data_IF_698122394912
#
_entry.id   IF_698122394912
#
_cell.length_a   1.000
_cell.length_b   1.000
_cell.length_c   1.000
_cell.angle_alpha   90.00
_cell.angle_beta   90.00
_cell.angle_gamma   90.00
#
_symmetry.space_group_name_H-M   'P 1'
#
loop_
_entity.id
_entity.type
_entity.pdbx_description
1 polymer ?
#
# COMPACT_ATOMS: atom_id res chain seq x y z
N UNK A 1 -3.35 7.74 -39.02
CA UNK A 1 -2.41 7.27 -37.79
C UNK A 1 -3.31 6.46 -37.05
N UNK A 2 -2.80 5.24 -36.72
CA UNK A 2 -3.44 4.32 -35.63
C UNK A 2 -3.53 5.20 -34.35
N UNK A 3 -4.77 5.65 -33.77
CA UNK A 3 -4.91 6.02 -32.03
C UNK A 3 -4.53 4.67 -31.36
N UNK A 4 -3.42 4.61 -30.91
CA UNK A 4 -3.15 3.97 -30.08
C UNK A 4 -3.03 3.88 -28.60
N UNK A 5 -3.72 3.30 -27.97
CA UNK A 5 -4.75 3.30 -26.39
C UNK A 5 -2.85 3.70 -25.73
N UNK A 6 -2.93 4.75 -24.93
CA UNK A 6 -1.77 5.09 -24.09
C UNK A 6 -2.21 4.94 -22.82
N UNK A 7 -0.68 4.84 -22.09
CA UNK A 7 -0.67 4.91 -20.23
C UNK A 7 -1.84 5.58 -20.07
N UNK A 8 -1.81 7.16 -19.92
CA UNK A 8 -2.80 8.00 -19.75
C UNK A 8 -4.43 7.98 -20.15
N UNK A 9 -4.56 7.46 -21.23
CA UNK A 9 -5.80 6.64 -21.19
C UNK A 9 -6.61 5.36 -20.90
N UNK A 10 -5.57 4.95 -20.47
CA UNK A 10 -5.43 3.44 -19.22
C UNK A 10 -6.26 4.38 -17.69
N UNK A 11 -5.55 5.01 -17.17
CA UNK A 11 -5.53 6.01 -16.00
C UNK A 11 -6.60 6.56 -15.87
N UNK A 12 -7.40 7.69 -16.89
CA UNK A 12 -8.36 8.32 -17.03
C UNK A 12 -9.54 7.21 -17.22
N UNK A 13 -9.33 5.96 -17.80
CA UNK A 13 -10.44 4.90 -17.97
C UNK A 13 -10.41 4.65 -16.60
N UNK A 14 -9.61 4.01 -16.12
CA UNK A 14 -9.87 3.84 -14.36
C UNK A 14 -10.52 4.39 -13.84
N UNK A 15 -9.67 5.61 -13.82
CA UNK A 15 -10.11 6.82 -12.72
C UNK A 15 -12.27 6.65 -12.97
N UNK A 16 -12.17 7.14 -14.05
CA UNK A 16 -13.69 6.96 -14.60
C UNK A 16 -14.79 6.18 -14.29
N UNK A 17 -14.49 5.22 -14.65
CA UNK A 17 -15.06 3.27 -13.88
C UNK A 17 -14.78 3.65 -12.68
N UNK A 18 -13.94 3.88 -11.64
CA UNK A 18 -13.96 3.71 -10.39
C UNK A 18 -15.19 4.53 -10.44
N UNK A 19 -15.36 6.24 -10.52
CA UNK A 19 -15.85 7.47 -10.20
C UNK A 19 -17.76 6.74 -10.43
N UNK A 20 -17.73 6.22 -11.98
CA UNK A 20 -19.20 5.71 -11.80
C UNK A 20 -19.50 4.60 -11.16
N UNK A 21 -18.34 3.31 -10.84
CA UNK A 21 -19.01 2.37 -9.68
C UNK A 21 -19.41 2.73 -8.37
N UNK A 22 -18.88 3.94 -8.16
CA UNK A 22 -18.57 4.32 -6.25
C UNK A 22 -19.40 5.61 -6.46
N UNK A 23 -20.02 6.43 -7.42
CA UNK A 23 -20.58 7.77 -7.52
C UNK A 23 -21.21 7.86 -6.07
N UNK A 24 -22.15 7.14 -5.80
CA UNK A 24 -23.02 7.73 -4.18
C UNK A 24 -22.07 7.60 -2.98
N UNK A 25 -21.04 6.30 -3.06
CA UNK A 25 -20.03 6.71 -1.59
C UNK A 25 -19.06 7.53 -1.90
N UNK A 26 -18.94 8.01 -2.78
CA UNK A 26 -17.87 9.27 -2.88
C UNK A 26 -18.82 10.80 -2.68
N UNK A 27 -20.21 10.49 -2.93
CA UNK A 27 -21.27 11.92 -2.24
C UNK A 27 -20.99 11.92 -1.40
N UNK A 28 -21.10 11.24 -0.31
CA UNK A 28 -20.93 10.98 0.92
C UNK A 28 -19.44 11.24 1.76
N UNK A 29 -18.73 11.19 1.08
CA UNK A 29 -17.31 11.23 1.66
C UNK A 29 -17.01 12.39 1.20
N UNK A 30 -17.57 13.39 0.30
CA UNK A 30 -17.33 14.73 0.64
C UNK A 30 -18.28 15.54 1.40
N UNK A 31 -19.44 14.56 1.69
CA UNK A 31 -20.11 15.44 2.19
C UNK A 31 -19.45 15.32 3.75
N UNK A 32 -18.99 14.01 4.08
CA UNK A 32 -18.22 14.03 5.24
C UNK A 32 -16.86 14.76 5.64
N UNK A 33 -16.60 15.22 4.33
CA UNK A 33 -15.01 16.19 4.15
C UNK A 33 -16.02 17.53 4.48
N UNK A 34 -16.68 18.15 4.06
CA UNK A 34 -17.49 19.38 4.10
C UNK A 34 -17.73 19.55 5.46
N UNK A 35 -18.47 18.77 6.17
CA UNK A 35 -18.78 18.47 7.35
C UNK A 35 -17.40 18.66 8.57
N UNK A 36 -16.00 17.99 8.25
CA UNK A 36 -15.20 18.10 8.64
C UNK A 36 -14.30 19.51 8.86
N UNK A 37 -14.64 19.98 7.27
CA UNK A 37 -14.23 21.51 7.26
C UNK A 37 -14.47 22.68 7.69
N UNK A 38 -16.06 22.87 8.18
CA UNK A 38 -16.80 23.38 8.84
C UNK A 38 -16.19 23.23 10.24
N UNK A 39 -16.16 22.14 10.90
CA UNK A 39 -15.66 22.01 11.98
C UNK A 39 -14.05 22.72 12.40
N UNK A 40 -13.36 22.45 11.49
CA UNK A 40 -11.83 23.24 11.20
C UNK A 40 -12.29 24.61 11.18
N UNK A 41 -13.44 25.24 11.25
CA UNK A 41 -13.66 26.81 10.98
C UNK A 41 -14.25 27.08 12.60
N UNK A 42 -15.13 26.10 12.77
CA UNK A 42 -16.16 26.62 14.10
C UNK A 42 -15.13 26.28 15.40
N UNK A 43 -14.56 25.23 15.76
CA UNK A 43 -13.51 23.87 16.71
C UNK A 43 -12.97 23.63 15.82
N UNK A 44 -11.64 24.08 15.95
CA UNK A 44 -10.19 23.70 15.35
C UNK A 44 -10.26 22.40 16.35
N UNK A 45 -9.87 22.22 17.46
CA UNK A 45 -9.41 21.16 18.56
C UNK A 45 -10.09 20.02 18.57
N UNK A 46 -11.94 20.26 18.26
CA UNK A 46 -12.40 19.07 17.73
C UNK A 46 -12.40 18.63 16.57
N UNK A 47 -12.15 18.94 15.44
CA UNK A 47 -11.34 19.08 14.22
C UNK A 47 -10.74 18.26 13.96
N UNK A 48 -9.85 18.22 15.12
CA UNK A 48 -8.09 17.51 15.33
C UNK A 48 -8.58 16.04 15.66
N UNK A 49 -9.45 16.19 16.72
CA UNK A 49 -9.62 14.72 17.17
C UNK A 49 -10.97 14.05 16.85
N UNK A 50 -11.53 13.91 15.58
CA UNK A 50 -12.31 13.90 14.41
C UNK A 50 -11.33 12.85 13.19
N UNK A 51 -10.47 13.62 13.21
CA UNK A 51 -9.78 13.26 11.93
C UNK A 51 -8.56 12.21 12.55
N UNK A 52 -8.89 11.09 11.95
CA UNK A 52 -8.11 9.52 12.57
C UNK A 52 -7.52 8.97 11.30
N UNK A 53 -6.56 8.34 11.23
CA UNK A 53 -6.00 7.38 10.16
C UNK A 53 -6.56 7.16 8.34
N UNK A 54 -8.22 6.67 9.40
CA UNK A 54 -9.17 6.29 8.31
C UNK A 54 -9.80 6.92 7.43
N UNK A 55 -10.18 7.94 8.30
CA UNK A 55 -11.12 8.91 7.46
C UNK A 55 -10.03 10.07 6.99
N UNK A 56 -9.17 10.22 7.51
CA UNK A 56 -7.98 11.09 6.41
C UNK A 56 -7.67 10.33 4.82
N UNK A 57 -7.57 8.89 5.18
CA UNK A 57 -7.42 8.31 4.02
C UNK A 57 -8.41 8.28 2.92
N UNK A 58 -9.87 8.15 3.59
CA UNK A 58 -10.86 8.02 2.65
C UNK A 58 -11.05 9.46 1.98
N UNK A 59 -10.71 10.64 2.69
CA UNK A 59 -10.48 12.41 2.10
C UNK A 59 -9.37 12.54 0.94
N UNK A 60 -8.17 11.67 1.47
CA UNK A 60 -7.12 11.43 0.60
C UNK A 60 -7.32 10.92 -0.63
N UNK A 61 -7.93 9.82 -0.65
CA UNK A 61 -8.48 8.57 -2.14
C UNK A 61 -9.32 9.83 -3.28
N UNK A 62 -10.85 10.23 -2.03
CA UNK A 62 -11.48 11.36 -2.85
C UNK A 62 -10.90 12.25 -3.55
N UNK A 63 -9.87 13.32 -3.09
CA UNK A 63 -9.45 14.28 -3.42
C UNK A 63 -8.08 13.20 -4.76
N UNK A 64 -7.90 12.14 -4.55
CA UNK A 64 -6.66 11.84 -5.28
C UNK A 64 -7.49 11.19 -6.86
N UNK A 65 -8.92 10.42 -6.62
CA UNK A 65 -9.34 10.30 -7.81
C UNK A 65 -9.54 11.57 -8.85
N UNK A 66 -9.85 12.76 -8.76
CA UNK A 66 -10.41 13.86 -9.08
C UNK A 66 -9.03 14.37 -9.72
N UNK A 67 -7.94 14.45 -8.66
CA UNK A 67 -6.78 14.80 -8.98
C UNK A 67 -5.62 14.23 -10.23
N UNK A 68 -5.85 13.12 -10.02
CA UNK A 68 -4.44 11.87 -10.79
C UNK A 68 -5.25 12.10 -12.22
N UNK A 69 -6.68 11.93 -12.51
CA UNK A 69 -6.90 12.30 -14.22
C UNK A 69 -6.36 13.86 -14.78
N UNK A 70 -6.30 14.60 -13.43
CA UNK A 70 -6.45 16.28 -14.13
C UNK A 70 -4.75 16.19 -14.21
N UNK A 71 -4.22 15.67 -13.33
CA UNK A 71 -2.24 15.59 -13.52
C UNK A 71 -1.92 14.48 -15.34
N UNK A 72 -3.19 13.90 -15.37
CA UNK A 72 -2.55 12.94 -16.57
C UNK A 72 -2.81 13.86 -18.00
N UNK A 73 -3.72 14.53 -17.62
CA UNK A 73 -4.29 15.53 -18.68
C UNK A 73 -3.57 16.65 -19.30
N UNK A 74 -3.22 17.23 -17.48
CA UNK A 74 -2.09 18.60 -18.21
C UNK A 74 -0.31 17.77 -18.36
N UNK A 75 -0.20 16.68 -18.42
CA UNK A 75 0.98 16.01 -18.40
C UNK A 75 1.36 15.51 -19.61
N UNK A 76 -0.01 15.28 -20.24
CA UNK A 76 -0.32 14.44 -21.55
C UNK A 76 1.21 14.21 -22.55
N UNK A 77 1.94 15.07 -22.70
CA UNK A 77 2.83 15.31 -23.39
C UNK A 77 4.38 14.22 -22.75
N UNK A 78 4.33 13.82 -21.59
CA UNK A 78 5.04 13.33 -21.17
C UNK A 78 5.40 11.85 -21.98
N UNK A 79 7.10 11.57 -21.90
CA UNK A 79 7.00 10.26 -22.49
C UNK A 79 6.57 9.09 -21.71
N UNK A 80 5.91 9.46 -20.33
CA UNK A 80 5.50 8.44 -19.29
C UNK A 80 3.72 8.29 -19.36
N UNK A 81 3.30 9.40 -20.13
CA UNK A 81 2.11 8.85 -20.44
C UNK A 81 1.57 8.73 -21.66
N UNK A 82 2.36 9.05 -22.23
CA UNK A 82 2.07 8.76 -23.93
C UNK A 82 2.58 7.72 -24.29
N UNK A 83 3.22 6.75 -23.55
CA UNK A 83 3.95 5.47 -24.00
C UNK A 83 2.71 4.67 -24.19
N UNK A 84 2.79 4.29 -24.85
CA UNK A 84 1.88 2.20 -25.65
C UNK A 84 2.02 1.89 -23.81
N UNK A 85 0.74 0.91 -23.87
CA UNK A 85 0.43 0.28 -22.75
C UNK A 85 1.71 -0.91 -23.04
N UNK A 86 1.72 -1.74 -22.08
CA UNK A 86 2.77 -2.97 -22.16
C UNK A 86 2.47 -3.20 -20.31
N UNK A 87 2.48 -4.88 -20.33
CA UNK A 87 2.36 -5.37 -18.99
C UNK A 87 3.06 -5.38 -18.24
N UNK A 88 4.17 -4.33 -18.39
CA UNK A 88 4.88 -3.53 -16.58
C UNK A 88 4.06 -2.33 -16.65
N UNK A 89 3.83 -1.61 -17.61
CA UNK A 89 2.79 -0.06 -17.15
C UNK A 89 1.79 -0.17 -16.08
N UNK A 90 1.06 -1.54 -16.95
CA UNK A 90 -0.40 -1.84 -16.28
C UNK A 90 -0.16 -2.20 -15.04
N UNK A 91 0.73 -3.02 -14.44
CA UNK A 91 0.89 -3.61 -13.53
C UNK A 91 1.34 -2.40 -12.36
N UNK A 92 2.19 -1.48 -12.75
CA UNK A 92 2.73 -0.09 -11.89
C UNK A 92 1.19 0.72 -11.65
N UNK A 93 0.33 0.88 -12.67
CA UNK A 93 -0.86 1.78 -12.85
C UNK A 93 -1.80 1.03 -11.91
N UNK A 94 -2.13 -0.06 -11.99
CA UNK A 94 -3.24 -1.13 -10.66
C UNK A 94 -2.48 -1.01 -9.49
N UNK A 95 -1.08 -0.85 -9.20
CA UNK A 95 -0.37 -1.01 -7.73
C UNK A 95 -0.41 0.65 -7.51
N UNK A 96 -0.28 1.47 -8.33
CA UNK A 96 -0.38 2.57 -8.11
C UNK A 96 -1.92 2.45 -7.47
N UNK A 97 -2.61 2.66 -8.22
CA UNK A 97 -4.07 2.13 -8.03
C UNK A 97 -4.60 1.84 -6.50
N UNK A 98 -4.02 0.55 -6.51
CA UNK A 98 -3.94 0.16 -5.29
C UNK A 98 -3.61 0.77 -4.13
N UNK A 99 -2.60 1.34 -4.64
CA UNK A 99 -2.07 2.14 -2.88
C UNK A 99 -2.74 3.54 -3.05
N UNK A 100 -3.51 4.45 -3.72
CA UNK A 100 -3.59 5.63 -3.92
C UNK A 100 -5.43 5.53 -3.34
N UNK A 101 -5.82 4.32 -4.00
CA UNK A 101 -7.41 4.72 -4.48
C UNK A 101 -8.24 3.21 -3.27
N UNK A 102 -7.47 2.67 -2.35
CA UNK A 102 -7.61 1.11 -1.62
C UNK A 102 -8.85 1.81 -0.57
N UNK A 103 -9.56 2.81 -0.01
CA UNK A 103 -11.27 3.04 0.62
C UNK A 103 -11.61 2.92 -1.03
N UNK A 104 -11.56 3.09 -2.07
CA UNK A 104 -12.48 3.03 -2.91
C UNK A 104 -12.43 2.05 -3.77
N UNK A 105 -11.81 0.95 -3.62
CA UNK A 105 -11.95 0.04 -4.67
C UNK A 105 -12.35 -1.02 -3.51
N UNK A 106 -12.25 -1.03 -2.05
CA UNK A 106 -13.03 -1.86 -1.37
C UNK A 106 -13.84 -1.42 -0.97
N UNK A 107 -14.58 -2.33 -0.11
CA UNK A 107 -16.08 -2.11 0.39
C UNK A 107 -16.33 -1.75 2.29
N UNK A 108 -14.69 -2.76 2.19
CA UNK A 108 -14.88 -3.80 3.81
C UNK A 108 -13.77 -3.54 4.39
N UNK A 109 -13.71 -3.11 5.48
CA UNK A 109 -12.72 -2.69 6.33
C UNK A 109 -11.68 -4.11 6.47
N UNK A 110 -10.42 -4.05 5.97
CA UNK A 110 -9.75 -5.41 6.08
C UNK A 110 -9.81 -6.38 8.03
N UNK A 111 -10.37 -5.69 8.33
CA UNK A 111 -10.10 -6.32 9.93
C UNK A 111 -11.57 -6.59 10.26
N UNK A 112 -12.41 -6.62 8.98
CA UNK A 112 -13.96 -6.98 9.45
C UNK A 112 -13.92 -8.23 9.87
N UNK A 113 -14.51 -8.72 11.12
CA UNK A 113 -14.48 -9.77 11.35
C UNK A 113 -15.78 -10.25 12.21
N UNK A 114 -17.19 -10.95 11.83
CA UNK A 114 -18.21 -11.36 12.17
C UNK A 114 -18.49 -12.87 12.17
N UNK A 115 -18.81 -12.97 13.18
CA UNK A 115 -19.42 -14.89 13.31
C UNK A 115 -18.57 -15.72 12.46
N UNK A 116 -17.49 -15.90 13.19
CA UNK A 116 -16.26 -16.66 12.90
C UNK A 116 -16.61 -18.48 12.80
N UNK A 117 -17.18 -19.24 13.03
CA UNK A 117 -18.09 -20.14 12.82
C UNK A 117 -18.92 -20.24 11.81
N UNK A 118 -19.28 -19.20 11.15
CA UNK A 118 -19.61 -19.13 9.83
C UNK A 118 -18.57 -18.71 9.17
N UNK A 119 -18.01 -18.13 8.95
CA UNK A 119 -17.21 -16.91 7.52
C UNK A 119 -15.73 -17.89 7.67
N UNK A 120 -15.02 -18.40 8.78
CA UNK A 120 -13.85 -18.83 8.83
C UNK A 120 -13.25 -19.69 7.51
N UNK A 121 -12.29 -19.04 6.87
CA UNK A 121 -11.65 -20.61 5.73
C UNK A 121 -12.67 -20.41 5.09
N UNK A 122 -13.39 -19.55 4.11
CA UNK A 122 -14.19 -19.96 3.42
C UNK A 122 -13.19 -20.02 1.99
N UNK A 123 -13.57 -20.89 0.92
CA UNK A 123 -12.92 -20.61 -0.17
C UNK A 123 -13.36 -19.80 -1.25
N UNK A 124 -12.27 -19.30 -2.29
CA UNK A 124 -12.82 -17.99 -3.28
C UNK A 124 -14.10 -18.43 -4.13
N UNK A 125 -14.80 -17.28 -4.01
CA UNK A 125 -16.24 -17.31 -4.49
C UNK A 125 -17.36 -17.76 -3.54
N UNK A 126 -17.21 -17.92 -2.46
CA UNK A 126 -17.78 -18.28 -1.10
C UNK A 126 -18.81 -17.29 -1.23
N UNK A 127 -20.46 -17.79 -1.00
CA UNK A 127 -21.53 -16.66 -0.73
C UNK A 127 -21.92 -16.66 0.39
N UNK A 128 -22.49 -16.04 1.57
CA UNK A 128 -22.76 -16.25 2.57
C UNK A 128 -23.89 -15.39 2.94
N UNK A 129 -25.17 -15.63 3.44
CA UNK A 129 -26.38 -14.84 3.32
C UNK A 129 -26.07 -14.25 4.99
N UNK A 130 -26.52 -12.94 4.58
CA UNK A 130 -26.38 -12.24 6.00
C UNK A 130 -27.97 -11.74 6.12
N UNK A 131 -28.20 -11.46 7.79
CA UNK A 131 -28.90 -10.59 8.20
C UNK A 131 -28.57 -9.42 8.84
N UNK A 132 -29.54 -8.24 8.24
CA UNK A 132 -29.56 -6.90 9.15
C UNK A 132 -30.58 -6.74 9.80
N UNK A 133 -29.83 -6.39 11.62
CA UNK A 133 -30.53 -6.30 12.22
C UNK A 133 -30.76 -4.91 12.61
N UNK A 134 -31.90 -4.30 13.17
CA UNK A 134 -32.82 -3.11 13.25
C UNK A 134 -31.68 -2.56 14.55
N UNK A 135 -30.84 -1.04 14.42
CA UNK A 135 -30.30 -0.91 15.06
C UNK A 135 -31.49 -0.65 16.33
N UNK A 136 -30.66 -1.48 17.25
CA UNK A 136 -31.06 -1.09 19.03
C UNK A 136 -31.13 0.39 19.16
N UNK A 137 -32.43 0.73 19.33
CA UNK A 137 -32.53 2.18 19.88
C UNK A 137 -30.92 3.09 20.89
N UNK A 138 -30.99 3.66 19.58
CA UNK A 138 -30.29 5.04 20.06
C UNK A 138 -28.81 4.25 20.80
N UNK A 139 -27.82 4.41 19.88
CA UNK A 139 -26.57 4.37 19.70
C UNK A 139 -26.94 6.73 19.65
N UNK A 140 -27.18 7.02 20.57
CA UNK A 140 -26.96 8.53 20.69
C UNK A 140 -25.67 9.22 20.38
N UNK A 141 -25.37 9.17 19.05
CA UNK A 141 -24.45 9.78 18.77
C UNK A 141 -24.30 11.11 18.81
N UNK A 142 -23.29 11.58 19.73
CA UNK A 142 -23.22 12.82 20.41
C UNK A 142 -23.52 14.09 19.34
N UNK A 143 -22.84 13.64 18.12
CA UNK A 143 -22.82 15.05 16.68
C UNK A 143 -23.21 13.66 15.65
N UNK A 144 -23.76 14.67 14.91
CA UNK A 144 -24.61 14.57 13.48
C UNK A 144 -23.21 13.67 12.44
N UNK A 145 -21.63 14.09 12.73
CA UNK A 145 -20.35 13.86 11.92
C UNK A 145 -19.93 12.22 12.60
N UNK A 146 -20.43 11.90 13.84
CA UNK A 146 -20.27 10.37 13.96
C UNK A 146 -21.14 9.51 13.31
N UNK A 147 -22.11 9.50 13.37
CA UNK A 147 -23.27 8.88 12.42
C UNK A 147 -22.98 9.14 11.17
N UNK A 148 -22.57 10.16 10.16
CA UNK A 148 -22.00 10.17 9.20
C UNK A 148 -20.81 8.91 8.57
N UNK A 149 -19.99 9.53 9.63
CA UNK A 149 -18.26 8.61 9.65
C UNK A 149 -18.28 7.41 9.50
N UNK A 150 -19.92 6.87 10.48
CA UNK A 150 -19.94 5.56 10.55
C UNK A 150 -20.72 4.63 8.93
N UNK A 151 -21.16 5.98 8.18
CA UNK A 151 -21.58 5.45 6.98
C UNK A 151 -20.47 5.28 5.81
N UNK A 152 -19.49 6.04 5.74
CA UNK A 152 -18.49 5.82 4.94
C UNK A 152 -16.98 5.22 5.50
N UNK A 153 -16.71 5.42 6.70
CA UNK A 153 -15.65 4.97 7.12
C UNK A 153 -16.27 3.16 7.80
N UNK A 154 -15.80 2.22 6.79
CA UNK A 154 -15.87 0.92 6.95
C UNK A 154 -15.28 0.64 8.73
N UNK A 155 -16.41 0.12 9.26
CA UNK A 155 -15.72 -0.69 10.98
C UNK A 155 -15.57 -1.74 10.33
N UNK A 156 -14.52 -2.30 11.78
CA UNK A 156 -14.13 -3.52 12.04
C UNK A 156 -14.57 -3.95 12.49
N UNK A 157 -16.15 -3.99 13.27
CA UNK A 157 -17.42 -4.38 13.55
C UNK A 157 -18.14 -3.82 13.59
N UNK A 158 -19.44 -4.90 13.40
CA UNK A 158 -20.78 -4.40 13.06
C UNK A 158 -21.96 -5.19 14.01
N UNK A 159 -22.53 -4.71 14.92
CA UNK A 159 -23.29 -5.67 15.94
C UNK A 159 -24.63 -5.67 15.09
N UNK A 160 -24.70 -5.05 14.21
CA UNK A 160 -26.21 -4.99 13.61
C UNK A 160 -25.95 -5.55 12.56
N UNK A 161 -24.94 -6.90 12.01
CA UNK A 161 -24.65 -7.48 10.55
C UNK A 161 -24.26 -8.77 11.47
N UNK A 162 -26.03 -10.04 11.01
CA UNK A 162 -25.19 -11.61 11.17
C UNK A 162 -24.75 -12.23 10.29
N UNK A 163 -24.04 -12.64 10.06
CA UNK A 163 -23.75 -13.98 9.15
C UNK A 163 -24.64 -15.47 9.47
N UNK A 164 -25.19 -16.18 8.42
CA UNK A 164 -25.82 -17.59 8.71
C UNK A 164 -25.79 -18.22 7.65
N UNK A 165 -25.52 -19.81 8.09
CA UNK A 165 -25.73 -21.02 7.01
C UNK A 165 -26.51 -20.95 6.14
N UNK A 166 -27.80 -21.10 6.76
CA UNK A 166 -29.37 -21.03 6.45
C UNK A 166 -30.12 -20.41 6.97
N UNK A 167 -31.32 -20.05 6.46
CA UNK A 167 -32.21 -19.18 6.99
C UNK A 167 -33.78 -20.39 6.54
N UNK A 168 -34.62 -20.24 7.34
CA UNK A 168 -36.01 -20.48 7.42
C UNK A 168 -36.86 -19.49 7.64
N UNK A 169 -38.02 -19.19 7.17
CA UNK A 169 -38.93 -17.97 7.69
C UNK A 169 -39.57 -19.15 7.94
N UNK A 170 -40.29 -18.72 9.20
CA UNK A 170 -41.52 -19.18 9.55
C UNK A 170 -42.26 -18.34 10.62
N UNK A 171 -43.95 -18.32 9.79
CA UNK A 171 -44.66 -16.88 10.54
C UNK A 171 -43.90 -15.87 10.55
N UNK A 172 -44.15 -14.96 11.77
CA UNK A 172 -43.28 -14.07 12.30
C UNK A 172 -41.79 -13.86 12.92
N UNK A 173 -41.48 -15.13 12.69
CA UNK A 173 -39.88 -15.17 13.41
C UNK A 173 -39.18 -16.10 12.15
N UNK A 174 -37.76 -15.68 12.09
CA UNK A 174 -36.87 -15.79 11.37
C UNK A 174 -35.95 -16.78 11.76
N UNK A 175 -36.03 -18.64 11.50
CA UNK A 175 -34.96 -19.63 12.07
C UNK A 175 -33.70 -19.29 11.52
N UNK A 176 -32.86 -19.38 12.04
CA UNK A 176 -31.40 -19.22 11.30
C UNK A 176 -30.38 -20.34 11.66
N UNK A 177 -29.76 -20.70 10.91
CA UNK A 177 -28.66 -21.38 11.11
C UNK A 177 -26.98 -21.05 11.49
N UNK A 178 -26.42 -21.13 12.55
CA UNK A 178 -25.02 -20.49 12.66
C UNK A 178 -24.12 -22.12 13.54
N UNK A 179 -23.23 -22.50 12.54
CA UNK A 179 -22.20 -23.79 12.16
C UNK A 179 -23.06 -25.00 13.28
N UNK A 180 -24.59 -25.18 12.76
CA UNK A 180 -25.55 -26.29 12.97
C UNK A 180 -26.16 -25.69 14.14
N UNK A 181 -26.12 -24.65 15.24
CA UNK A 181 -26.56 -24.44 16.02
C UNK A 181 -27.90 -22.99 15.26
N UNK A 182 -29.70 -23.88 15.78
CA UNK A 182 -30.41 -23.30 15.39
C UNK A 182 -30.78 -22.36 16.54
N UNK A 183 -30.69 -20.77 15.97
CA UNK A 183 -31.15 -19.70 16.45
C UNK A 183 -32.44 -18.84 16.08
N UNK A 184 -33.34 -18.38 16.73
CA UNK A 184 -34.55 -17.94 16.24
C UNK A 184 -34.82 -16.41 16.64
N UNK A 185 -35.32 -15.47 15.59
CA UNK A 185 -34.88 -14.01 15.50
C UNK A 185 -36.70 -13.86 15.53
N UNK A 186 -36.87 -12.46 15.84
CA UNK A 186 -38.41 -11.91 15.69
C UNK A 186 -38.14 -11.01 14.27
N UNK A 187 -38.93 -10.78 13.33
CA UNK A 187 -38.98 -10.42 12.19
C UNK A 187 -38.89 -8.55 12.56
N UNK A 188 -39.49 -8.50 13.65
CA UNK A 188 -39.49 -7.41 14.03
C UNK A 188 -38.65 -6.21 14.24
N UNK A 189 -37.38 -7.46 14.59
CA UNK A 189 -35.83 -6.57 14.95
C UNK A 189 -35.07 -6.91 13.61
N UNK A 190 -35.80 -7.11 12.55
CA UNK A 190 -34.75 -7.16 11.41
C UNK A 190 -35.02 -5.95 10.68
N UNK A 191 -34.36 -5.43 9.66
CA UNK A 191 -34.25 -4.24 8.77
C UNK A 191 -35.41 -4.82 7.28
N UNK A 192 -36.70 -4.25 8.00
CA UNK A 192 -37.43 -4.88 6.60
C UNK A 192 -37.29 -3.52 5.20
N UNK A 193 -36.80 -4.26 4.58
CA UNK A 193 -36.60 -3.45 3.08
C UNK A 193 -37.58 -3.62 2.22
N UNK A 194 -38.50 -2.36 2.22
CA UNK A 194 -39.87 -2.29 1.47
C UNK A 194 -40.79 -2.61 0.01
N UNK A 195 -39.31 -3.83 0.06
CA UNK A 195 -39.72 -4.68 -1.57
C UNK A 195 -38.47 -5.91 -1.61
N UNK A 196 -37.78 -5.95 -1.31
CA UNK A 196 -36.13 -6.85 -1.25
C UNK A 196 -35.49 -7.61 -0.27
N UNK A 197 -36.47 -8.86 0.29
CA UNK A 197 -35.50 -10.12 0.98
C UNK A 197 -34.99 -9.81 2.01
N UNK A 198 -35.34 -9.69 3.38
CA UNK A 198 -34.87 -9.62 4.66
C UNK A 198 -33.00 -10.74 4.83
N UNK A 199 -33.35 -11.33 3.75
CA UNK A 199 -31.52 -11.43 3.36
C UNK A 199 -30.91 -11.43 2.31
N UNK A 200 -29.68 -10.53 2.88
CA UNK A 200 -28.56 -10.27 1.36
C UNK A 200 -27.31 -11.10 1.60
N UNK A 201 -26.83 -11.50 0.73
CA UNK A 201 -25.84 -12.08 0.30
C UNK A 201 -24.60 -11.15 -0.05
N UNK A 202 -23.36 -11.75 0.67
CA UNK A 202 -22.14 -11.30 0.54
C UNK A 202 -21.21 -12.26 -0.42
N UNK A 203 -20.38 -12.16 -1.11
CA UNK A 203 -19.77 -12.75 -1.59
C UNK A 203 -17.75 -12.81 -1.36
N UNK A 204 -17.31 -13.56 -0.86
CA UNK A 204 -16.03 -13.23 -0.90
C UNK A 204 -15.08 -13.68 -1.81
N UNK A 205 -14.69 -12.97 -3.08
CA UNK A 205 -13.89 -13.29 -4.25
C UNK A 205 -12.52 -13.77 -4.18
N UNK A 206 -11.84 -13.74 -3.13
CA UNK A 206 -10.36 -14.40 -2.75
C UNK A 206 -10.31 -15.41 -1.19
N UNK A 207 -11.87 -15.60 -1.28
CA UNK A 207 -12.18 -16.49 0.42
C UNK A 207 -11.92 -15.47 1.88
N UNK A 208 -11.83 -16.30 2.60
CA UNK A 208 -11.91 -15.62 3.68
C UNK A 208 -10.60 -16.29 4.36
N UNK A 209 -9.88 -15.90 5.47
CA UNK A 209 -9.17 -16.05 6.25
C UNK A 209 -9.82 -16.54 7.54
N UNK A 210 -8.39 -17.12 8.45
CA UNK A 210 -8.92 -17.88 10.03
C UNK A 210 -9.76 -17.12 10.60
N UNK A 211 -9.85 -15.75 10.89
CA UNK A 211 -10.77 -15.10 11.96
C UNK A 211 -11.45 -14.64 10.37
N UNK A 212 -12.08 -15.69 9.19
CA UNK A 212 -13.28 -14.86 8.57
C UNK A 212 -13.32 -13.74 8.09
N UNK A 213 -11.92 -12.72 8.18
CA UNK A 213 -11.80 -11.81 7.40
C UNK A 213 -12.04 -11.68 5.73
N UNK A 214 -11.98 -10.64 5.17
CA UNK A 214 -12.40 -11.14 3.73
C UNK A 214 -10.74 -10.75 3.04
N UNK A 215 -10.25 -11.67 2.24
CA UNK A 215 -8.80 -11.73 1.89
C UNK A 215 -8.59 -10.80 0.49
N UNK A 216 -9.82 -10.14 -0.05
CA UNK A 216 -9.48 -9.42 -1.48
C UNK A 216 -9.69 -7.88 -0.48
N UNK A 217 -10.39 -7.67 0.53
CA UNK A 217 -9.73 -6.47 1.24
C UNK A 217 -8.63 -6.09 1.78
N UNK A 218 -7.99 -7.46 2.38
CA UNK A 218 -6.69 -7.85 2.98
C UNK A 218 -5.56 -7.71 2.17
N UNK A 219 -5.94 -7.98 1.06
CA UNK A 219 -4.82 -7.87 0.24
C UNK A 219 -4.53 -6.71 -0.87
N UNK A 220 -5.41 -5.60 -1.03
CA UNK A 220 -5.66 -4.21 -1.05
C UNK A 220 -5.12 -3.34 -0.20
N UNK A 221 -5.32 -3.16 1.20
CA UNK A 221 -4.33 -2.76 2.00
C UNK A 221 -3.29 -3.46 2.56
N UNK A 222 -2.96 -4.04 2.17
CA UNK A 222 -1.81 -5.36 2.46
C UNK A 222 -0.57 -4.59 1.65
N UNK A 223 -0.90 -4.41 0.15
CA UNK A 223 0.00 -3.79 -0.68
C UNK A 223 0.54 -1.97 -0.10
N UNK A 224 -0.68 -1.61 0.11
CA UNK A 224 -0.74 -0.49 0.85
C UNK A 224 0.86 -0.26 2.01
N UNK A 225 1.00 -1.27 2.75
CA UNK A 225 1.46 -1.54 3.94
C UNK A 225 3.12 -2.07 3.20
N UNK A 226 3.19 -3.09 2.80
CA UNK A 226 4.35 -3.53 1.91
C UNK A 226 5.07 -2.48 1.01
N UNK A 227 3.98 -1.81 0.29
CA UNK A 227 4.29 -0.82 -0.98
C UNK A 227 5.46 0.79 -0.05
N UNK A 228 4.50 0.63 1.02
CA UNK A 228 5.58 1.89 1.94
C UNK A 228 6.42 1.64 2.58
N UNK A 229 6.56 0.49 3.18
CA UNK A 229 7.80 0.04 3.64
C UNK A 229 9.25 0.18 2.78
N UNK A 230 8.74 -0.50 1.68
CA UNK A 230 9.66 -0.68 0.19
C UNK A 230 10.17 0.79 0.01
N UNK A 231 8.61 1.82 -0.11
CA UNK A 231 9.24 3.08 -0.88
C UNK A 231 9.93 3.57 0.28
N UNK A 232 9.52 3.85 1.51
CA UNK A 232 10.17 4.65 2.70
C UNK A 232 11.84 4.19 2.70
N UNK A 233 12.00 2.77 3.12
CA UNK A 233 13.16 2.14 2.72
C UNK A 233 14.13 3.16 1.74
N UNK A 234 13.73 2.79 0.61
CA UNK A 234 14.72 3.00 -0.78
C UNK A 234 15.08 4.63 -0.63
N UNK A 235 13.95 5.71 -0.14
CA UNK A 235 14.12 6.54 0.11
C UNK A 235 15.46 7.04 1.09
N UNK A 236 15.17 6.35 2.20
CA UNK A 236 16.56 6.16 3.24
C UNK A 236 18.15 6.15 2.94
N UNK A 237 18.04 4.83 2.00
CA UNK A 237 18.73 4.15 1.38
C UNK A 237 19.37 5.12 0.84
N UNK A 238 18.63 5.93 -0.46
CA UNK A 238 19.27 6.93 -1.05
C UNK A 238 19.81 8.13 -0.69
N UNK A 239 19.06 8.86 0.55
CA UNK A 239 19.59 9.90 1.04
C UNK A 239 21.01 9.09 1.62
N UNK A 240 21.05 8.00 2.42
CA UNK A 240 22.89 8.30 3.09
C UNK A 240 23.37 7.49 2.39
N UNK A 241 23.19 6.31 0.96
CA UNK A 241 24.10 5.95 0.33
C UNK A 241 24.86 7.18 -0.76
N UNK A 242 23.64 7.95 -1.23
CA UNK A 242 23.99 8.77 -2.29
C UNK A 242 25.56 10.42 -1.54
N UNK A 243 24.55 10.16 -0.16
CA UNK A 243 25.49 11.63 0.49
C UNK A 243 26.97 10.73 1.09
N UNK A 244 27.15 10.13 1.73
CA UNK A 244 27.98 8.79 1.95
C UNK A 244 28.70 8.79 1.14
N UNK A 245 28.18 8.20 -0.28
CA UNK A 245 29.15 8.37 -1.81
C UNK A 245 29.67 9.43 -2.23
N UNK A 246 28.93 10.61 -2.14
CA UNK A 246 29.70 11.53 -2.44
C UNK A 246 30.69 11.43 -1.96
N UNK A 247 30.65 12.05 -0.56
CA UNK A 247 32.12 12.74 0.16
C UNK A 247 32.84 11.57 -0.08
N UNK A 248 32.73 10.25 0.44
CA UNK A 248 33.82 9.56 -0.20
C UNK A 248 34.42 9.32 -1.65
N UNK A 249 33.63 9.85 -2.82
CA UNK A 249 34.05 9.94 -4.17
C UNK A 249 34.91 11.00 -4.97
N UNK A 250 34.24 12.45 -3.76
CA UNK A 250 34.85 13.72 -3.79
C UNK A 250 36.28 13.94 -3.00
N UNK A 251 35.70 13.41 -1.59
CA UNK A 251 37.67 13.64 -0.69
C UNK A 251 38.82 13.17 -1.22
N UNK A 252 38.30 11.72 -2.27
CA UNK A 252 40.06 11.37 -2.24
C UNK A 252 41.13 10.76 -1.28
N UNK A 253 40.49 10.86 -0.15
CA UNK A 253 41.56 10.83 0.97
C UNK A 253 41.67 9.80 1.66
N UNK A 254 41.73 9.71 3.51
CA UNK A 254 41.15 9.02 3.93
C UNK A 254 39.81 8.59 4.83
N UNK A 255 38.80 9.70 4.11
CA UNK A 255 37.78 9.59 4.47
C UNK A 255 36.68 8.76 3.32
N UNK A 256 37.58 8.54 2.43
CA UNK A 256 37.38 7.48 1.37
C UNK A 256 37.54 5.97 2.07
N UNK A 257 38.80 5.84 2.22
CA UNK A 257 39.37 4.70 2.96
C UNK A 257 38.03 4.13 4.17
N UNK A 258 37.96 5.24 5.29
CA UNK A 258 37.31 4.88 6.06
C UNK A 258 35.58 4.54 5.96
N UNK A 259 35.39 5.14 5.05
CA UNK A 259 33.84 5.38 4.83
C UNK A 259 33.37 3.55 3.56
N UNK A 260 34.38 3.41 3.07
CA UNK A 260 34.47 2.08 2.50
C UNK A 260 35.05 1.12 3.18
N UNK A 261 35.23 0.91 4.46
CA UNK A 261 35.76 -0.08 5.25
C UNK A 261 34.65 0.00 6.23
N UNK A 262 33.85 1.08 6.78
CA UNK A 262 32.82 0.68 7.56
C UNK A 262 31.75 -0.18 6.23
N UNK A 263 31.82 0.33 5.07
CA UNK A 263 31.04 0.12 4.30
C UNK A 263 31.07 -1.71 3.80
N UNK A 264 32.26 -1.59 4.02
CA UNK A 264 32.34 -3.41 3.89
C UNK A 264 32.65 -4.33 5.22
N UNK A 265 32.51 -3.84 6.55
CA UNK A 265 32.23 -4.30 7.32
C UNK A 265 31.26 -4.85 7.62
N UNK A 266 29.94 -4.16 7.22
CA UNK A 266 28.82 -3.73 7.38
C UNK A 266 28.28 -4.78 6.10
N UNK A 267 28.54 -5.20 5.13
CA UNK A 267 28.38 -5.93 4.27
C UNK A 267 28.99 -7.73 4.26
N UNK A 268 30.00 -7.63 5.36
CA UNK A 268 30.31 -9.11 5.44
C UNK A 268 29.11 -9.97 6.63
N UNK A 269 27.79 -8.85 7.30
CA UNK A 269 26.89 -9.36 7.98
C UNK A 269 26.03 -9.78 7.43
N UNK A 270 25.38 -11.19 6.93
CA UNK A 270 23.92 -10.88 6.12
C UNK A 270 22.93 -10.23 6.66
N UNK A 271 22.35 -8.88 5.57
CA UNK A 271 21.48 -8.30 5.91
C UNK A 271 20.48 -8.71 6.62
N UNK A 272 19.63 -9.69 6.74
CA UNK A 272 18.76 -9.93 7.01
C UNK A 272 18.62 -10.21 8.84
N UNK A 273 20.22 -10.70 8.81
CA UNK A 273 20.21 -11.27 10.25
C UNK A 273 20.32 -9.79 11.22
N UNK A 274 20.77 -8.53 10.83
CA UNK A 274 21.38 -7.79 11.78
C UNK A 274 19.98 -6.73 11.50
N UNK A 275 18.99 -6.87 10.31
CA UNK A 275 17.85 -6.20 10.30
C UNK A 275 16.56 -7.13 11.84
N UNK A 276 17.15 -8.07 11.82
CA UNK A 276 16.41 -9.29 12.77
C UNK A 276 16.39 -8.70 14.28
N UNK A 277 17.79 -8.71 14.08
CA UNK A 277 18.87 -8.36 15.54
C UNK A 277 18.43 -6.91 15.82
N UNK A 278 18.05 -6.13 15.46
CA UNK A 278 17.83 -4.37 15.53
C UNK A 278 15.93 -4.51 16.17
N UNK A 279 15.13 -5.18 15.16
CA UNK A 279 13.82 -5.56 15.32
C UNK A 279 13.54 -6.23 16.47
N UNK A 280 14.26 -6.97 16.98
CA UNK A 280 13.90 -7.77 18.39
C UNK A 280 14.82 -7.26 19.95
N UNK A 281 15.48 -5.91 19.44
CA UNK A 281 15.92 -5.25 20.34
C UNK A 281 15.42 -4.10 20.91
N UNK A 282 14.75 -3.76 19.54
CA UNK A 282 13.87 -1.93 19.72
C UNK A 282 12.50 -1.96 19.06
N UNK A 283 11.64 -3.32 19.29
CA UNK A 283 10.48 -3.53 18.77
C UNK A 283 10.40 -3.43 17.24
N UNK A 284 9.16 -3.95 16.87
CA UNK A 284 8.95 -3.42 15.48
C UNK A 284 7.25 -2.57 15.11
N UNK A 285 7.34 -2.23 14.39
CA UNK A 285 6.66 -1.16 14.04
C UNK A 285 7.12 -0.85 13.12
N UNK A 286 5.89 -0.14 11.70
CA UNK A 286 6.28 0.07 10.43
C UNK A 286 7.10 1.02 10.44
N UNK A 287 7.72 2.48 11.36
CA UNK A 287 9.20 3.14 11.25
C UNK A 287 10.03 3.01 11.37
N UNK A 288 9.96 1.46 12.61
CA UNK A 288 11.12 1.21 12.70
C UNK A 288 11.80 -0.39 11.83
N UNK A 289 10.91 -0.97 11.25
CA UNK A 289 10.97 -1.79 10.03
C UNK A 289 11.49 -1.28 8.47
N UNK A 290 11.12 0.32 8.35
CA UNK A 290 11.22 1.55 7.55
C UNK A 290 12.73 1.70 7.34
N UNK A 291 13.07 2.16 8.56
CA UNK A 291 14.60 2.59 9.00
C UNK A 291 15.44 1.64 8.77
N UNK A 292 15.45 0.40 9.68
CA UNK A 292 16.21 -0.62 9.41
C UNK A 292 16.73 -0.93 8.13
N UNK A 293 15.27 -1.45 7.65
CA UNK A 293 15.53 -2.10 6.39
C UNK A 293 16.32 -0.91 5.32
N UNK A 294 15.92 0.46 5.66
CA UNK A 294 16.83 1.43 4.89
C UNK A 294 18.35 1.81 4.93
N UNK A 295 18.41 1.47 6.40
CA UNK A 295 19.65 1.60 6.73
C UNK A 295 20.29 0.33 6.74
N UNK A 296 20.15 -0.75 6.44
CA UNK A 296 20.63 -1.88 5.67
C UNK A 296 21.15 -1.87 4.43
N UNK A 297 20.41 -0.94 3.19
CA UNK A 297 20.48 -0.91 1.94
C UNK A 297 21.55 0.53 1.52
N UNK A 298 22.16 0.93 2.20
CA UNK A 298 22.68 2.63 2.26
C UNK A 298 24.07 1.70 1.56
N UNK A 299 24.61 0.72 1.59
CA UNK A 299 26.10 0.23 1.36
C UNK A 299 26.20 0.08 -0.60
N UNK A 300 24.81 -0.32 -0.86
CA UNK A 300 24.92 -0.61 -2.40
C UNK A 300 24.89 0.53 -2.98
N UNK A 301 24.28 1.69 -3.11
CA UNK A 301 24.26 2.43 -3.42
C UNK A 301 25.11 3.69 -2.52
N UNK A 302 25.96 3.51 -2.28
CA UNK A 302 26.84 4.17 -1.44
C UNK A 302 28.00 3.48 -2.53
N UNK A 303 28.19 2.59 -2.68
CA UNK A 303 29.45 2.36 -3.77
C UNK A 303 29.47 2.54 -5.60
N UNK A 304 28.00 2.39 -5.95
CA UNK A 304 27.63 3.23 -7.18
C UNK A 304 28.38 4.33 -7.32
N UNK A 305 27.45 5.08 -6.07
CA UNK A 305 27.50 6.95 -6.58
C UNK A 305 29.22 7.00 -6.19
N UNK A 306 29.77 6.76 -5.25
CA UNK A 306 31.09 6.65 -5.01
C UNK A 306 31.78 6.52 -6.40
N UNK A 307 31.61 4.95 -6.98
CA UNK A 307 32.38 4.95 -8.16
C UNK A 307 31.81 6.34 -9.26
N UNK A 308 30.59 6.29 -9.69
CA UNK A 308 30.28 7.26 -10.25
C UNK A 308 31.15 8.86 -10.21
N UNK A 309 30.96 9.26 -8.93
CA UNK A 309 31.76 10.34 -8.27
C UNK A 309 33.09 10.40 -8.86
N UNK A 310 33.87 9.04 -9.05
CA UNK A 310 35.03 8.86 -9.04
C UNK A 310 35.13 9.43 -10.88
N UNK A 311 34.18 8.43 -11.33
CA UNK A 311 34.53 9.13 -12.84
C UNK A 311 34.53 10.24 -13.53
N UNK A 312 33.44 11.25 -12.45
CA UNK A 312 33.02 12.20 -13.17
C UNK A 312 33.60 13.37 -13.08
N UNK A 313 34.36 13.16 -11.13
CA UNK A 313 35.80 14.12 -10.92
C UNK A 313 36.48 14.73 -11.64
N UNK A 314 36.76 13.76 -12.97
CA UNK A 314 37.71 13.85 -14.41
C UNK A 314 37.35 14.75 -15.48
N UNK A 315 35.96 14.85 -15.17
CA UNK A 315 35.18 15.69 -16.42
C UNK A 315 35.51 17.21 -16.08
N UNK A 316 35.74 18.24 -16.75
CA UNK A 316 36.06 19.44 -17.41
C UNK A 316 34.78 20.16 -16.59
N UNK A 317 33.83 20.08 -16.81
CA UNK A 317 32.45 20.64 -16.06
C UNK A 317 32.60 20.64 -14.53
N UNK A 318 32.91 19.80 -13.87
CA UNK A 318 33.06 18.88 -12.48
C UNK A 318 34.29 20.44 -11.92
N UNK A 319 35.60 20.21 -12.66
CA UNK A 319 37.07 21.19 -12.68
C UNK A 319 36.32 23.00 -12.32
N UNK A 320 35.53 23.49 -13.23
CA UNK A 320 35.38 24.42 -13.47
C UNK A 320 34.23 24.44 -12.31
N UNK A 321 33.48 23.42 -12.52
CA UNK A 321 32.28 23.67 -10.87
C UNK A 321 32.97 24.45 -9.71
N UNK A 322 34.09 23.27 -9.63
CA UNK A 322 35.46 23.75 -8.69
C UNK A 322 35.78 24.96 -7.96
N UNK A 323 35.88 25.50 -9.73
CA UNK A 323 36.98 26.92 -9.77
C UNK A 323 36.18 28.09 -9.31
N UNK A 324 34.85 27.62 -9.60
CA UNK A 324 33.43 28.65 -9.55
C UNK A 324 33.27 28.86 -7.65
N UNK A 325 33.69 27.80 -6.93
CA UNK A 325 33.63 28.51 -5.61
C UNK A 325 31.96 27.52 -5.38
N UNK A 326 31.31 26.82 -5.83
CA UNK A 326 29.84 26.10 -5.40
C UNK A 326 30.13 25.75 -4.12
N UNK A 327 28.80 26.00 -3.40
CA UNK A 327 28.71 25.16 -1.76
C UNK A 327 28.24 23.58 -2.65
N UNK A 328 28.95 22.97 -1.43
CA UNK A 328 29.13 21.27 -1.73
C UNK A 328 27.68 20.85 -2.11
N UNK A 329 26.93 21.19 -0.97
CA UNK A 329 25.30 20.88 -1.68
C UNK A 329 24.92 21.15 -2.71
N UNK A 330 24.94 22.40 -2.90
CA UNK A 330 24.61 23.00 -4.17
C UNK A 330 25.52 21.96 -5.82
N UNK A 331 26.68 21.96 -5.83
CA UNK A 331 28.04 20.77 -6.54
C UNK A 331 27.01 19.37 -6.24
N UNK A 332 26.34 19.07 -5.05
CA UNK A 332 25.97 17.69 -5.54
C UNK A 332 24.53 17.86 -5.94
N UNK A 333 23.66 18.60 -5.28
CA UNK A 333 22.24 18.55 -5.71
C UNK A 333 21.75 18.97 -7.42
N UNK A 334 22.62 20.16 -7.85
CA UNK A 334 22.52 20.77 -9.27
C UNK A 334 23.10 20.57 -10.33
N UNK A 335 24.00 19.94 -9.53
CA UNK A 335 25.31 19.76 -10.97
C UNK A 335 25.50 17.94 -11.44
N UNK A 336 26.37 17.22 -9.94
CA UNK A 336 26.25 16.08 -9.99
C UNK A 336 25.57 14.99 -10.29
N UNK A 337 24.37 15.28 -9.27
CA UNK A 337 22.91 14.26 -9.30
C UNK A 337 22.33 14.06 -10.12
N UNK A 338 22.25 14.96 -10.93
CA UNK A 338 21.16 14.85 -12.46
C UNK A 338 22.39 14.37 -13.39
N UNK A 339 23.44 14.43 -13.11
CA UNK A 339 24.50 13.07 -14.75
C UNK A 339 24.31 12.30 -13.59
N UNK A 340 24.11 11.72 -12.61
CA UNK A 340 24.44 10.10 -11.71
C UNK A 340 22.49 9.86 -11.55
N UNK A 341 21.67 10.27 -12.07
CA UNK A 341 20.60 9.98 -11.52
C UNK A 341 20.12 8.51 -12.13
N UNK A 342 20.05 8.30 -13.49
CA UNK A 342 20.00 7.09 -13.97
C UNK A 342 20.25 5.79 -13.72
N UNK A 343 21.60 5.13 -13.27
CA UNK A 343 22.34 4.31 -12.39
C UNK A 343 21.70 4.11 -11.25
N UNK A 344 21.80 5.78 -10.34
CA UNK A 344 21.07 5.92 -9.17
C UNK A 344 19.48 5.20 -9.03
N UNK A 345 18.67 5.50 -9.84
CA UNK A 345 17.54 5.27 -9.77
C UNK A 345 17.67 4.00 -10.21
N UNK A 346 18.13 3.36 -11.04
CA UNK A 346 17.83 1.84 -11.82
C UNK A 346 18.65 0.81 -10.44
N UNK A 347 19.53 1.19 -9.69
CA UNK A 347 19.76 0.90 -8.16
C UNK A 347 18.83 0.74 -7.07
N UNK A 348 17.88 2.37 -7.27
CA UNK A 348 16.80 1.92 -6.25
C UNK A 348 16.05 0.75 -6.25
N UNK A 349 15.43 1.09 -7.71
CA UNK A 349 14.37 0.61 -8.59
C UNK A 349 14.63 -1.75 -7.69
N UNK A 350 15.61 -1.67 -8.06
CA UNK A 350 16.31 -3.12 -7.87
C UNK A 350 16.19 -3.35 -6.32
N UNK A 351 16.50 -2.14 -5.73
CA UNK A 351 16.77 -2.27 -3.81
C UNK A 351 15.04 -2.49 -3.39
N UNK A 352 14.11 -1.76 -4.28
CA UNK A 352 12.72 -1.57 -3.80
C UNK A 352 12.16 -2.84 -3.98
N UNK A 353 12.44 -3.91 -5.02
CA UNK A 353 12.14 -5.22 -4.64
C UNK A 353 12.94 -6.12 -3.59
N UNK A 354 13.70 -5.46 -3.75
CA UNK A 354 14.76 -6.37 -2.59
C UNK A 354 14.29 -6.85 -1.06
N UNK A 355 13.99 -5.02 -0.72
CA UNK A 355 12.83 -4.52 0.24
C UNK A 355 11.83 -4.52 0.68
N UNK A 356 10.77 -4.87 -0.24
CA UNK A 356 9.38 -5.40 0.15
C UNK A 356 9.62 -6.96 -0.09
N UNK A 357 10.77 -8.04 -0.64
CA UNK A 357 10.48 -8.91 -0.49
C UNK A 357 10.94 -9.40 1.09
N UNK A 358 11.90 -8.42 2.07
CA UNK A 358 12.95 -8.46 2.84
C UNK A 358 11.32 -7.81 4.12
N UNK A 359 10.89 -7.39 4.02
CA UNK A 359 9.82 -7.24 4.29
C UNK A 359 8.47 -7.94 4.89
N UNK A 360 8.36 -8.58 3.50
CA UNK A 360 7.41 -9.89 3.24
C UNK A 360 8.35 -11.10 4.63
N UNK A 361 9.29 -11.02 4.32
CA UNK A 361 9.96 -12.50 5.10
C UNK A 361 10.43 -12.24 6.16
N UNK A 362 10.67 -10.87 6.59
CA UNK A 362 10.41 -10.58 8.28
C UNK A 362 8.92 -10.77 8.48
N UNK A 363 7.84 -9.89 7.96
CA UNK A 363 6.42 -9.89 8.56
C UNK A 363 6.01 -11.92 8.23
N UNK A 364 6.57 -12.75 7.70
CA UNK A 364 6.21 -13.90 7.85
C UNK A 364 6.93 -14.61 8.76
N UNK A 365 8.31 -14.53 9.78
CA UNK A 365 9.12 -14.85 10.53
C UNK A 365 8.36 -14.19 12.09
N UNK A 366 6.97 -13.50 11.79
CA UNK A 366 6.58 -12.30 12.95
C UNK A 366 7.29 -11.02 13.25
N UNK A 367 8.14 -10.73 12.78
CA UNK A 367 8.74 -9.67 12.80
C UNK A 367 8.81 -8.65 12.22
N UNK A 368 7.47 -8.48 11.48
CA UNK A 368 6.84 -7.48 10.32
C UNK A 368 6.11 -6.69 10.93
N UNK A 369 5.81 -5.65 10.72
CA UNK A 369 5.11 -4.68 11.14
C UNK A 369 4.04 -4.17 11.95
N UNK A 370 3.77 -5.64 12.46
CA UNK A 370 2.85 -5.59 13.93
C UNK A 370 1.28 -6.13 12.75
N UNK A 371 0.66 -6.75 13.69
CA UNK A 371 -1.03 -7.35 13.87
C UNK A 371 -1.90 -6.57 13.53
N UNK A 372 -1.69 -4.69 13.82
CA UNK A 372 -2.80 -3.68 13.59
C UNK A 372 -3.12 -3.36 12.16
N UNK A 373 -2.12 -3.79 10.81
CA UNK A 373 -2.39 -3.89 9.56
C UNK A 373 -1.81 -4.96 8.74
N UNK A 374 -2.47 -5.62 7.79
CA UNK A 374 -2.24 -6.73 7.19
C UNK A 374 -1.25 -6.12 6.34
N UNK A 375 -0.22 -7.00 5.94
CA UNK A 375 1.07 -6.77 4.50
C UNK A 375 0.67 -8.20 4.10
N UNK A 376 1.75 -8.21 2.72
CA UNK A 376 1.36 -9.37 2.04
C UNK A 376 2.40 -10.48 2.72
N UNK A 377 3.41 -9.96 3.21
CA UNK A 377 4.02 -11.38 4.30
C UNK A 377 2.88 -11.40 5.30
N UNK A 378 2.74 -10.76 6.04
CA UNK A 378 2.04 -10.93 7.28
C UNK A 378 0.60 -12.28 7.09
N UNK A 379 -0.18 -12.01 5.86
CA UNK A 379 -0.92 -12.70 4.97
C UNK A 379 -0.17 -14.10 4.33
N UNK A 380 0.46 -13.89 4.61
CA UNK A 380 1.20 -15.71 4.42
C UNK A 380 1.31 -16.50 5.36
N UNK A 381 2.19 -15.61 6.53
CA UNK A 381 2.25 -15.95 8.03
C UNK A 381 1.07 -17.01 8.68
N UNK A 382 -0.13 -16.29 8.29
CA UNK A 382 -1.16 -16.66 8.60
C UNK A 382 -1.87 -17.91 8.00
N UNK A 383 -1.50 -17.65 6.77
CA UNK A 383 -1.69 -18.92 5.74
C UNK A 383 -0.94 -20.40 6.47
N UNK A 384 0.41 -20.01 6.61
CA UNK A 384 1.34 -21.11 7.04
C UNK A 384 0.47 -22.46 7.40
N UNK A 385 -0.45 -22.41 8.88
CA UNK A 385 -0.68 -23.39 9.70
C UNK A 385 -2.22 -23.72 8.71
N UNK A 386 -2.74 -23.41 7.60
CA UNK A 386 -3.84 -23.74 6.51
C UNK A 386 -3.47 -24.00 5.41
N UNK A 387 -2.09 -24.56 5.06
CA UNK A 387 -1.99 -24.79 3.91
C UNK A 387 -2.52 -25.32 2.69
N UNK A 388 -3.16 -26.51 3.71
CA UNK A 388 -3.69 -27.75 3.51
C UNK A 388 -5.17 -27.81 3.12
N UNK A 389 -5.69 -26.90 3.99
CA UNK A 389 -7.34 -26.63 3.85
C UNK A 389 -7.89 -25.06 3.26
N UNK A 390 -6.50 -24.47 3.06
CA UNK A 390 -6.89 -22.97 2.31
C UNK A 390 -5.59 -21.87 2.07
N UNK A 391 -5.38 -23.16 1.00
CA UNK A 391 -4.41 -23.02 -0.42
C UNK A 391 -4.19 -21.29 -0.19
N UNK A 392 -5.43 -20.79 -0.69
CA UNK A 392 -5.64 -19.24 -0.82
C UNK A 392 -4.86 -18.27 -0.22
N UNK A 393 -4.91 -18.47 0.88
CA UNK A 393 -4.20 -17.73 1.86
C UNK A 393 -2.67 -17.17 1.62
N UNK A 394 -2.28 -18.45 0.74
CA UNK A 394 -0.60 -18.02 0.56
C UNK A 394 -0.34 -17.44 -0.85
N UNK A 395 -1.56 -18.61 -1.50
CA UNK A 395 -1.29 -18.36 -3.37
C UNK A 395 -1.38 -16.90 -3.58
N UNK A 396 -2.66 -16.14 -3.27
CA UNK A 396 -3.20 -15.12 -3.62
C UNK A 396 -1.81 -13.63 -3.18
N UNK A 397 -1.10 -13.55 -2.04
CA UNK A 397 -0.38 -12.59 -1.01
C UNK A 397 1.11 -12.97 -1.87
N UNK A 398 1.16 -14.39 -2.44
CA UNK A 398 2.78 -14.95 -2.79
C UNK A 398 2.88 -14.32 -4.37
N UNK A 399 1.37 -14.45 -4.98
CA UNK A 399 0.90 -14.04 -6.51
C UNK A 399 1.33 -12.72 -6.80
N UNK A 400 0.66 -11.54 -5.85
CA UNK A 400 0.89 -10.34 -6.00
C UNK A 400 2.53 -9.81 -5.27
N UNK A 401 2.62 -10.67 -4.20
CA UNK A 401 4.68 -10.42 -4.69
C UNK A 401 5.60 -11.01 -5.41
N UNK A 402 5.34 -11.98 -5.99
CA UNK A 402 5.73 -12.40 -7.34
C UNK A 402 5.64 -11.03 -8.38
N UNK A 403 4.01 -10.54 -8.55
CA UNK A 403 3.77 -9.68 -9.83
C UNK A 403 4.86 -8.39 -9.81
N UNK A 404 4.70 -7.60 -8.46
CA UNK A 404 4.97 -6.61 -7.88
C UNK A 404 6.72 -6.53 -8.22
N UNK A 405 7.36 -7.65 -7.73
CA UNK A 405 8.45 -8.16 -7.99
C UNK A 405 9.27 -8.62 -9.61
N UNK A 406 8.29 -9.34 -10.43
CA UNK A 406 8.53 -9.29 -11.55
C UNK A 406 8.43 -7.86 -12.45
N UNK A 407 7.55 -7.47 -11.88
CA UNK A 407 7.49 -5.24 -12.79
C UNK A 407 8.26 -4.66 -12.75
N UNK A 408 8.96 -4.63 -10.89
CA UNK A 408 9.96 -3.76 -10.46
C UNK A 408 11.16 -4.04 -11.31
N UNK A 409 11.33 -5.45 -11.26
CA UNK A 409 12.69 -6.02 -12.11
C UNK A 409 12.69 -5.55 -13.74
N UNK A 410 11.13 -5.62 -14.27
CA UNK A 410 11.52 -5.43 -15.81
C UNK A 410 11.88 -4.33 -16.07
N UNK A 411 11.13 -2.79 -15.04
CA UNK A 411 11.48 -1.80 -15.33
C UNK A 411 12.91 -1.63 -15.20
N UNK A 412 13.60 -1.82 -14.06
CA UNK A 412 14.99 -1.77 -13.74
C UNK A 412 15.77 -1.95 -14.85
N UNK A 413 15.26 -3.42 -15.55
CA UNK A 413 16.21 -4.27 -16.91
C UNK A 413 16.15 -2.89 -17.66
N UNK A 414 14.81 -2.21 -18.02
CA UNK A 414 14.29 -1.49 -18.94
C UNK A 414 15.37 -0.07 -19.32
N UNK A 415 15.12 0.09 -18.32
CA UNK A 415 15.85 1.70 -17.98
C UNK A 415 17.57 1.15 -17.58
N UNK A 416 17.98 0.46 -17.56
CA UNK A 416 19.17 0.33 -17.66
C UNK A 416 19.75 -0.29 -18.95
N UNK A 417 19.23 -0.73 -19.82
CA UNK A 417 19.67 -1.27 -20.97
C UNK A 417 19.19 -0.19 -22.00
N UNK A 418 18.48 0.82 -21.46
CA UNK A 418 18.09 1.85 -22.48
C UNK A 418 19.43 2.78 -22.53
N UNK A 419 20.19 2.92 -21.58
CA UNK A 419 21.38 3.74 -20.91
C UNK A 419 22.47 3.35 -22.31
N UNK A 420 22.92 1.94 -22.00
CA UNK A 420 24.08 1.34 -23.06
C UNK A 420 23.63 1.62 -24.09
N UNK A 421 22.31 1.73 -24.63
CA UNK A 421 22.41 2.20 -26.02
C UNK A 421 22.41 3.60 -26.52
N UNK A 422 22.62 4.78 -25.46
CA UNK A 422 23.26 5.67 -25.49
C UNK A 422 24.63 6.34 -25.40
N UNK A 423 25.60 5.05 -24.95
CA UNK A 423 26.66 5.01 -24.89
C UNK A 423 27.57 4.54 -25.89
N UNK A 424 26.75 3.87 -26.62
CA UNK A 424 27.33 3.49 -28.11
C UNK A 424 26.96 4.18 -29.14
#
# INVERSE_FOLDING_TARGET
MKKYFTTGNVIITCCALLIAARFGFLIKVYHLFGNWLGFVFTDTQSAFRLLDFSTADHFLSALLIVVIPALVFIFRKSQVIAARINYTNLIIICIFFVFTLAPLITRVNPEFQKNISVTKLLPPFSKVKMLRLKESTEKQYSNIFQAEKNTVVARSFDDNLLFVDSIKEFNDKVFFYQSGAENSLEKSRLVLNDKKSIISKRLFILGSDEFGRDIFSRMIYGARVSLSVGFGAVVIAFFIGSLLGFFAGYSGKWIDILLNRIAEMFLTVPSIFFVILILALFGNNIFSVVFVLGFSGWMSLFKLVRSEIFLIKKKDFFISAGLLGLKKSNLFFKEILPVIIVPVVVNLIFQFGNVVLAESALSFLGLGVGNSFPSWGSMIDSGKNYITTAWWLILFPGLALFTIIFAVNSVGKKISSSITQIKY
#
